data_IF_543209166816
#
_entry.id   IF_543209166816
#
_cell.length_a   1.000
_cell.length_b   1.000
_cell.length_c   1.000
_cell.angle_alpha   90.00
_cell.angle_beta   90.00
_cell.angle_gamma   90.00
#
_symmetry.space_group_name_H-M   'P 1'
#
loop_
_entity.id
_entity.type
_entity.pdbx_description
1 polymer ?
#
# COMPACT_ATOMS: atom_id res chain seq x y z
N UNK A 1 2.21 -22.49 2.13
CA UNK A 1 1.80 -20.69 1.61
C UNK A 1 1.21 -20.98 0.02
N UNK A 2 0.18 -20.76 -0.14
CA UNK A 2 -0.40 -21.43 -1.34
C UNK A 2 -0.36 -19.55 -2.75
N UNK A 3 0.51 -18.66 -2.10
CA UNK A 3 1.02 -17.72 -3.11
C UNK A 3 2.37 -16.53 -2.60
N UNK A 4 3.11 -15.79 -3.40
CA UNK A 4 3.95 -14.72 -3.07
C UNK A 4 3.62 -13.68 -2.00
N UNK A 5 4.05 -13.66 -1.49
CA UNK A 5 4.27 -12.55 -0.21
C UNK A 5 4.35 -11.15 -0.50
N UNK A 6 3.46 -10.43 -0.38
CA UNK A 6 3.98 -9.12 -1.25
C UNK A 6 3.91 -8.22 -0.01
N UNK A 7 5.09 -7.08 -0.09
CA UNK A 7 5.12 -5.77 0.72
C UNK A 7 4.36 -4.49 0.24
N UNK A 8 3.49 -3.80 0.83
CA UNK A 8 2.86 -2.70 0.95
C UNK A 8 3.53 -1.69 1.76
N UNK A 9 4.40 -0.72 1.52
CA UNK A 9 5.25 0.08 2.18
C UNK A 9 4.55 1.58 1.84
N UNK A 10 4.89 2.59 2.30
CA UNK A 10 4.89 4.59 2.35
C UNK A 10 5.98 4.31 1.41
N UNK A 11 5.93 5.36 0.28
CA UNK A 11 7.25 5.13 -0.43
C UNK A 11 8.56 6.21 0.14
N UNK A 12 9.56 5.33 -0.06
CA UNK A 12 11.10 5.63 0.62
C UNK A 12 11.20 6.92 0.38
N UNK A 13 10.93 7.76 0.51
CA UNK A 13 10.45 9.68 0.75
C UNK A 13 11.01 10.15 2.52
N UNK A 14 11.18 10.92 2.90
CA UNK A 14 11.16 11.89 4.19
C UNK A 14 9.86 11.51 3.95
N UNK A 15 9.16 12.04 5.55
CA UNK A 15 7.57 12.25 5.93
C UNK A 15 7.70 13.55 5.40
N UNK A 16 6.52 14.44 5.04
CA UNK A 16 6.47 15.52 5.17
C UNK A 16 5.62 16.01 6.20
N UNK A 17 5.46 17.03 7.03
CA UNK A 17 4.97 18.04 7.58
C UNK A 17 3.60 18.34 7.02
N UNK A 18 3.20 18.67 6.35
CA UNK A 18 2.34 18.93 5.68
C UNK A 18 1.07 17.30 6.00
N UNK A 19 -0.12 17.70 6.25
CA UNK A 19 -1.08 16.48 6.74
C UNK A 19 -1.58 15.77 5.56
N UNK A 20 -1.68 16.73 4.69
CA UNK A 20 -2.79 16.10 3.78
C UNK A 20 -1.37 15.34 2.58
N UNK A 21 -0.05 15.17 2.67
CA UNK A 21 0.69 14.81 1.97
C UNK A 21 1.24 13.28 2.79
N UNK A 22 1.19 13.54 4.09
CA UNK A 22 1.52 12.88 4.97
C UNK A 22 0.44 11.79 5.01
N UNK A 23 -0.57 11.93 5.33
CA UNK A 23 -2.30 11.34 4.83
C UNK A 23 -1.56 10.29 3.59
N UNK A 24 -1.61 10.98 2.57
CA UNK A 24 -1.24 10.12 1.02
C UNK A 24 -0.11 9.12 0.97
N UNK A 25 1.02 9.79 1.90
CA UNK A 25 2.30 8.37 1.86
C UNK A 25 1.85 7.38 2.79
N UNK A 26 1.37 7.86 3.77
CA UNK A 26 0.56 6.08 4.15
C UNK A 26 -0.30 5.30 3.79
N UNK A 27 0.30 4.21 4.13
CA UNK A 27 -0.83 3.45 3.11
C UNK A 27 -2.50 3.01 3.59
N UNK A 28 -3.53 3.49 2.78
CA UNK A 28 -4.77 3.97 3.03
C UNK A 28 -5.28 2.34 3.02
N UNK A 29 -6.58 2.29 4.03
CA UNK A 29 -7.07 0.86 3.22
C UNK A 29 -7.55 0.56 1.90
N UNK A 30 -8.01 1.82 1.01
CA UNK A 30 -8.26 1.76 0.02
C UNK A 30 -7.12 0.85 -1.38
N UNK A 31 -6.20 0.78 -0.88
CA UNK A 31 -4.79 0.84 -1.14
C UNK A 31 -4.27 -0.81 -0.94
N UNK A 32 -5.04 -0.95 -0.15
CA UNK A 32 -4.72 -2.50 0.69
C UNK A 32 -5.61 -3.01 0.40
N UNK A 33 -6.85 -3.31 -0.29
CA UNK A 33 -7.98 -3.73 -0.78
C UNK A 33 -7.84 -3.81 -2.48
N UNK A 34 -6.86 -3.26 -3.10
CA UNK A 34 -6.76 -2.86 -4.54
C UNK A 34 -5.73 -3.74 -5.26
N UNK A 35 -4.03 -4.04 -3.76
CA UNK A 35 -3.38 -5.22 -3.72
C UNK A 35 -4.13 -6.44 -3.27
N UNK A 36 -5.18 -6.32 -2.47
CA UNK A 36 -5.43 -8.27 -2.40
C UNK A 36 -6.19 -8.61 -3.69
N UNK A 37 -6.79 -7.61 -4.08
CA UNK A 37 -7.80 -7.91 -5.29
C UNK A 37 -6.85 -7.73 -6.73
N UNK A 38 -5.62 -7.68 -6.48
CA UNK A 38 -4.69 -7.86 -7.80
C UNK A 38 -4.24 -9.39 -7.04
N UNK A 39 -3.66 -9.67 -6.02
CA UNK A 39 -2.92 -11.20 -5.83
C UNK A 39 -4.41 -11.89 -6.40
N UNK A 40 -5.26 -11.80 -5.81
CA UNK A 40 -6.39 -13.00 -5.87
C UNK A 40 -6.95 -12.81 -7.45
N UNK A 41 -6.99 -12.33 -8.25
CA UNK A 41 -7.20 -12.16 -9.92
C UNK A 41 -6.02 -12.43 -10.30
N UNK A 42 -4.71 -12.17 -10.20
CA UNK A 42 -3.32 -13.05 -10.76
C UNK A 42 -3.17 -14.41 -10.51
N UNK A 43 -3.83 -15.12 -9.95
CA UNK A 43 -4.37 -16.51 -9.52
C UNK A 43 -5.01 -17.02 -10.93
#
# INVERSE_FOLDING_TARGET
LDGRILRLAAEDVPVPYNAKLEAAMLPSVERIKKYILKLVNKR
#
